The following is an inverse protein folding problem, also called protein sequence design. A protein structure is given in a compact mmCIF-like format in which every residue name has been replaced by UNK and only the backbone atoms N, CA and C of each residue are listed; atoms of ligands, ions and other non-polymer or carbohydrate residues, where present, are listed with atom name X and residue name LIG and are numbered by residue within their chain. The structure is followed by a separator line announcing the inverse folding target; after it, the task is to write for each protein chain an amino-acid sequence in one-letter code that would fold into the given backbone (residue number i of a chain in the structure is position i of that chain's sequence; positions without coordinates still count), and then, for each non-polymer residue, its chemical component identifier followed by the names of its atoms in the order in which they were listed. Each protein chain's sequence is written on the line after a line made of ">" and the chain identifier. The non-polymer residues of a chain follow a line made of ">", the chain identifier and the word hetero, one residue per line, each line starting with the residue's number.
data_IF_565165026105
#
_entry.id   IF_565165026105
#
_cell.length_a   1.000
_cell.length_b   1.000
_cell.length_c   1.000
_cell.angle_alpha   90.00
_cell.angle_beta   90.00
_cell.angle_gamma   90.00
#
_symmetry.space_group_name_H-M   'P 1'
#
loop_
_entity.id
_entity.type
_entity.pdbx_description
1 polymer ?
#
# COMPACT_ATOMS: atom_id res chain seq x y z
N UNK A 1 4.96 -9.90 -0.87
CA UNK A 1 3.86 -9.54 0.28
C UNK A 1 3.78 -9.47 1.63
N UNK A 2 3.47 -8.47 2.69
CA UNK A 2 3.82 -8.57 3.84
C UNK A 2 2.38 -8.21 4.63
N UNK A 3 1.96 -9.35 5.94
CA UNK A 3 0.94 -8.87 6.52
C UNK A 3 1.62 -7.78 7.49
N UNK A 4 0.41 -7.26 7.64
CA UNK A 4 0.55 -6.13 8.85
C UNK A 4 0.10 -5.86 9.76
N UNK A 5 -1.37 -6.34 9.94
CA UNK A 5 -2.18 -6.65 11.11
C UNK A 5 -3.82 -7.80 10.15
N UNK A 6 -4.07 -8.49 11.07
CA UNK A 6 -4.88 -9.76 10.81
C UNK A 6 -5.82 -9.05 9.12
N UNK A 7 -6.25 -8.36 9.33
CA UNK A 7 -6.96 -7.33 8.05
C UNK A 7 -6.38 -6.39 6.67
N UNK A 8 -4.83 -6.44 7.44
CA UNK A 8 -3.98 -5.78 6.63
C UNK A 8 -3.16 -6.14 6.09
N UNK A 9 -2.81 -5.93 4.31
CA UNK A 9 -1.30 -6.44 4.12
C UNK A 9 -0.96 -5.14 2.87
N UNK A 10 0.58 -5.50 2.92
CA UNK A 10 1.10 -4.79 2.03
C UNK A 10 2.00 -5.24 1.17
N UNK A 11 1.77 -4.84 -0.48
CA UNK A 11 2.04 -5.16 -1.51
C UNK A 11 3.50 -4.20 -2.31
N UNK A 12 4.30 -4.68 -1.91
CA UNK A 12 5.76 -3.94 -2.65
C UNK A 12 6.11 -4.60 -3.81
N UNK A 13 6.56 -3.90 -5.35
CA UNK A 13 7.02 -4.03 -6.33
C UNK A 13 8.07 -2.95 -6.71
N UNK A 14 9.53 -3.53 -7.01
CA UNK A 14 10.13 -2.41 -7.58
C UNK A 14 11.28 -3.33 -7.15
N UNK A 15 12.02 -2.07 -6.48
CA UNK A 15 13.36 -1.97 -6.42
C UNK A 15 13.46 -2.99 -5.05
N UNK A 16 14.30 -4.52 -4.68
CA UNK A 16 14.17 -4.94 -3.18
C UNK A 16 14.67 -4.42 -2.47
N UNK A 17 15.85 -3.70 -2.35
CA UNK A 17 16.49 -2.69 -1.63
C UNK A 17 15.69 -1.46 -1.13
N UNK A 18 15.04 -0.60 -2.33
CA UNK A 18 14.34 -0.01 -2.09
C UNK A 18 12.64 -0.26 -0.76
N UNK A 19 12.02 -1.55 -1.37
CA UNK A 19 11.02 -2.09 -0.77
C UNK A 19 11.25 -2.29 0.85
N UNK A 20 12.49 -2.88 1.08
CA UNK A 20 12.60 -3.48 2.42
C UNK A 20 12.50 -1.71 3.00
N UNK A 21 13.40 -1.01 3.03
CA UNK A 21 13.51 0.08 3.69
C UNK A 21 12.05 0.73 4.06
N UNK A 22 11.13 0.86 2.67
CA UNK A 22 9.92 1.38 2.74
C UNK A 22 8.90 0.80 3.50
N UNK A 23 9.17 -1.10 3.67
CA UNK A 23 8.45 -1.77 4.57
C UNK A 23 8.54 -0.98 5.76
N UNK A 24 9.82 -1.52 6.34
CA UNK A 24 10.10 -1.01 7.83
C UNK A 24 9.91 0.55 8.00
N UNK A 25 9.88 1.64 7.23
CA UNK A 25 9.22 2.50 7.79
C UNK A 25 7.59 3.08 8.14
N UNK A 26 7.13 2.23 6.83
CA UNK A 26 5.60 1.56 7.22
C UNK A 26 5.01 0.95 8.24
N UNK A 27 5.75 0.13 8.58
CA UNK A 27 6.05 -0.42 9.97
C UNK A 27 5.68 0.31 11.27
N UNK A 28 7.01 0.96 10.93
CA UNK A 28 6.97 2.23 12.30
C UNK A 28 5.92 3.04 12.08
N UNK A 29 5.67 3.75 11.39
CA UNK A 29 4.73 4.46 11.25
C UNK A 29 3.44 4.06 11.50
N UNK A 30 3.24 2.80 11.21
CA UNK A 30 2.00 2.36 11.29
C UNK A 30 1.79 2.26 12.55
N UNK A 31 2.64 1.33 13.36
CA UNK A 31 2.74 1.18 15.01
C UNK A 31 2.35 2.50 15.54
N UNK A 32 2.87 3.70 15.24
CA UNK A 32 2.97 4.97 16.18
C UNK A 32 1.53 5.17 16.38
N UNK A 33 0.73 5.15 14.94
CA UNK A 33 -0.52 5.72 14.85
C UNK A 33 -1.55 4.51 15.45
N UNK A 34 -1.19 3.24 15.33
CA UNK A 34 -1.94 2.10 16.15
C UNK A 34 -2.09 2.44 17.95
N UNK A 35 -0.91 2.68 18.73
CA UNK A 35 -0.54 3.23 19.66
C UNK A 35 -0.81 4.81 19.82
N UNK A 36 -0.93 5.56 19.23
CA UNK A 36 -1.70 6.97 19.24
C UNK A 36 -3.17 6.74 19.38
N UNK A 37 -3.35 6.34 18.77
CA UNK A 37 -5.27 6.01 18.77
C UNK A 37 -5.72 5.21 19.62
N UNK A 38 -4.78 4.35 20.17
CA UNK A 38 -5.53 2.98 20.21
C UNK A 38 -6.44 2.67 19.77
N UNK A 39 -6.29 2.10 18.56
CA UNK A 39 -7.06 1.46 17.59
C UNK A 39 -6.65 0.33 16.48
N UNK A 40 -7.13 -0.62 15.74
CA UNK A 40 -6.66 -1.12 14.54
C UNK A 40 -6.24 0.20 13.43
N UNK A 41 -5.21 -0.44 12.49
CA UNK A 41 -5.21 0.69 11.23
C UNK A 41 -5.96 -0.35 10.18
N UNK A 42 -6.84 1.37 10.05
CA UNK A 42 -8.23 1.14 8.31
C UNK A 42 -7.00 0.87 7.04
N UNK A 43 -7.32 0.06 6.53
CA UNK A 43 -6.19 0.06 5.12
C UNK A 43 -6.28 1.33 4.71
N UNK A 44 -7.84 2.46 4.70
CA UNK A 44 -7.14 3.52 3.90
C UNK A 44 -6.87 4.27 4.37
N UNK A 45 -6.21 4.58 5.66
CA UNK A 45 -5.42 5.06 6.86
C UNK A 45 -4.04 4.66 6.40
N UNK A 46 -3.62 3.53 6.53
CA UNK A 46 -2.57 3.21 5.75
C UNK A 46 -1.87 3.74 4.12
N UNK A 47 -2.80 3.67 3.20
CA UNK A 47 -2.93 4.11 2.21
C UNK A 47 -2.11 5.73 1.98
N UNK A 48 -2.73 6.70 2.98
CA UNK A 48 -2.27 8.05 2.95
C UNK A 48 -1.23 8.35 3.79
N UNK A 49 -1.03 7.07 4.45
CA UNK A 49 0.55 6.76 5.28
C UNK A 49 1.67 6.52 4.33
N UNK A 50 1.49 5.53 3.52
CA UNK A 50 2.26 5.13 2.62
C UNK A 50 2.32 6.34 1.31
N UNK A 51 0.97 7.05 1.01
CA UNK A 51 1.48 8.06 -0.05
C UNK A 51 2.06 9.48 0.35
N UNK A 52 1.89 9.44 1.89
CA UNK A 52 2.58 10.33 2.21
C UNK A 52 4.44 10.17 2.61
N UNK A 53 4.99 9.58 2.83
CA UNK A 53 5.69 8.45 3.25
C UNK A 53 6.39 8.95 1.63
N UNK A 54 6.01 8.05 0.56
CA UNK A 54 6.59 8.12 -0.50
C UNK A 54 6.64 9.45 -1.48
N UNK A 55 5.77 10.68 -1.09
CA UNK A 55 5.53 11.64 -1.49
C UNK A 55 6.67 13.08 -1.12
N UNK A 56 7.07 12.60 0.63
CA UNK A 56 8.19 13.35 0.76
C UNK A 56 9.46 12.98 0.79
N UNK A 57 9.77 11.84 -0.19
CA UNK A 57 10.71 11.44 -1.06
C UNK A 57 10.83 11.67 -2.82
N UNK A 58 9.95 11.66 -3.25
CA UNK A 58 9.31 12.05 -4.81
C UNK A 58 11.01 12.41 -5.00
N UNK A 59 11.60 13.44 -4.89
CA UNK A 59 12.94 13.77 -6.00
C UNK A 59 14.57 12.79 -5.50
N UNK A 60 13.63 11.72 -5.02
CA UNK A 60 14.66 10.41 -4.58
C UNK A 60 13.79 9.25 -4.47
N UNK A 61 12.86 9.34 -5.68
CA UNK A 61 11.73 7.97 -4.98
C UNK A 61 12.47 6.75 -4.77
N UNK A 62 11.63 5.95 -4.29
CA UNK A 62 12.27 4.49 -3.62
C UNK A 62 12.24 3.88 -5.16
N UNK A 63 11.58 3.98 -5.92
CA UNK A 63 11.46 3.38 -7.37
C UNK A 63 10.30 1.88 -6.99
N UNK A 64 9.35 2.13 -6.02
CA UNK A 64 8.52 1.68 -5.66
C UNK A 64 7.47 1.16 -5.97
N UNK A 65 6.35 0.61 -6.51
CA UNK A 65 4.68 0.72 -6.20
C UNK A 65 4.44 -0.04 -5.47
N UNK A 66 2.95 0.11 -4.53
CA UNK A 66 2.37 -0.22 -3.88
C UNK A 66 1.33 -0.64 -3.41
N UNK A 67 0.63 -1.90 -3.09
CA UNK A 67 -0.86 -2.19 -3.19
C UNK A 67 -0.62 -2.56 -1.76
N UNK A 68 -2.13 -2.10 -1.53
CA UNK A 68 -3.02 -2.31 0.22
C UNK A 68 -4.06 -2.90 -0.15
N UNK A 69 -4.72 -3.98 0.17
CA UNK A 69 -5.51 -4.71 0.40
C UNK A 69 -5.64 -4.52 1.82
N UNK A 70 -7.26 -4.86 1.76
CA UNK A 70 -7.30 -5.38 3.43
C UNK A 70 -9.15 -5.20 3.35
N UNK A 71 -9.11 -5.05 4.69
CA UNK A 71 -11.10 -5.32 5.26
C UNK A 71 -11.01 -3.64 6.08
N UNK A 72 -11.84 -2.84 6.25
CA UNK A 72 -11.98 -2.10 7.23
C UNK A 72 -12.48 -3.08 8.61
N UNK A 73 -11.77 -2.79 9.51
CA UNK A 73 -11.67 -3.43 10.96
C UNK A 73 -13.16 -3.67 11.80
N UNK A 74 -14.18 -2.60 11.38
CA UNK A 74 -15.38 -1.94 11.78
C UNK A 74 -16.47 -2.44 10.84
N UNK A 75 -16.70 -2.19 9.62
CA UNK A 75 -17.33 -2.43 8.30
C UNK A 75 -17.23 -3.79 7.52
N UNK A 76 -16.43 -4.60 7.61
CA UNK A 76 -15.65 -5.22 6.70
C UNK A 76 -15.90 -5.14 5.33
N UNK A 77 -15.91 -3.72 5.02
CA UNK A 77 -15.88 -3.42 3.50
C UNK A 77 -14.45 -3.45 3.24
N UNK A 78 -14.62 -4.46 2.05
CA UNK A 78 -13.37 -4.65 1.18
C UNK A 78 -12.59 -2.85 1.12
N UNK A 79 -11.63 -3.27 0.77
CA UNK A 79 -10.81 -1.79 0.91
C UNK A 79 -9.27 -2.49 -0.19
N UNK A 80 -9.30 -1.58 -1.16
CA UNK A 80 -7.88 -1.82 -1.87
C UNK A 80 -7.46 -0.49 -2.80
N UNK A 81 -6.40 -0.30 -2.40
CA UNK A 81 -5.53 0.90 -3.12
C UNK A 81 -4.02 0.64 -3.78
N UNK A 82 -3.70 0.88 -4.95
CA UNK A 82 -2.46 1.01 -5.41
C UNK A 82 -1.92 2.22 -5.74
N UNK A 83 -0.19 2.61 -5.36
CA UNK A 83 -0.24 3.85 -5.17
C UNK A 83 1.55 3.56 -5.89
N UNK A 84 2.26 4.69 -6.95
CA UNK A 84 2.70 4.68 -8.05
C UNK A 84 4.38 5.10 -7.29
N UNK A 85 5.24 5.27 -7.36
CA UNK A 85 6.68 5.85 -6.67
C UNK A 85 5.85 6.93 -6.08
N UNK A 86 5.67 7.96 -6.71
CA UNK A 86 5.79 9.24 -5.88
C UNK A 86 4.60 9.77 -4.74
N UNK A 87 3.49 8.49 -4.53
CA UNK A 87 2.58 8.37 -3.46
C UNK A 87 0.94 8.40 -4.57
N UNK A 88 0.81 8.49 -5.27
CA UNK A 88 -0.89 8.96 -6.20
C UNK A 88 -1.33 7.89 -5.67
N UNK A 89 -2.40 8.20 -5.13
CA UNK A 89 -3.33 6.74 -4.76
C UNK A 89 -4.68 6.59 -5.57
N UNK A 90 -4.66 5.32 -6.27
CA UNK A 90 -5.76 4.80 -6.75
C UNK A 90 -6.40 3.44 -6.33
N UNK A 91 -7.95 4.09 -5.84
CA UNK A 91 -8.73 3.42 -5.45
C UNK A 91 -9.76 2.22 -6.32
N UNK A 92 -9.72 1.38 -7.78
CA UNK A 92 -10.67 1.18 -8.37
C UNK A 92 -11.60 0.12 -7.11
N UNK A 93 -12.66 -0.10 -7.84
CA UNK A 93 -13.65 -1.31 -7.32
C UNK A 93 -13.04 -3.07 -7.29
N UNK A 94 -12.79 -3.42 -8.56
CA UNK A 94 -12.48 -4.34 -8.87
C UNK A 94 -11.14 -5.14 -8.70
N UNK A 95 -9.84 -4.43 -9.08
CA UNK A 95 -8.98 -5.09 -9.48
C UNK A 95 -7.92 -3.95 -8.83
N UNK A 96 -6.84 -4.45 -8.79
CA UNK A 96 -5.26 -3.66 -9.19
C UNK A 96 -4.03 -4.46 -9.15
N UNK A 97 -3.29 -3.97 -10.27
CA UNK A 97 -1.94 -5.07 -10.59
C UNK A 97 -0.65 -3.41 -10.24
N UNK A 98 0.35 -4.38 -9.43
CA UNK A 98 1.59 -3.05 -9.86
C UNK A 98 2.68 -4.55 -10.03
N UNK A 99 3.43 -3.28 -10.44
CA UNK A 99 5.15 -4.37 -11.04
C UNK A 99 5.23 -4.69 -12.75
N UNK A 100 6.04 -4.86 -13.08
CA UNK A 100 6.33 -5.38 -14.37
C UNK A 100 5.00 -5.71 -15.32
N UNK A 101 4.09 -6.48 -14.54
CA UNK A 101 4.02 -8.09 -15.77
C UNK A 101 1.90 -6.96 -15.10
N UNK A 102 1.90 -5.83 -14.63
CA UNK A 102 0.58 -5.38 -14.89
C UNK A 102 0.03 -5.34 -15.81
N UNK A 103 0.27 -4.73 -17.06
CA UNK A 103 -0.11 -4.97 -18.11
C UNK A 103 -0.81 -5.77 -18.71
N UNK A 104 -0.05 -7.05 -18.34
CA UNK A 104 -0.51 -8.38 -19.29
C UNK A 104 -2.19 -9.10 -18.00
N UNK A 105 -2.20 -8.67 -16.95
CA UNK A 105 -3.28 -8.79 -16.14
C UNK A 105 -4.06 -8.16 -16.36
N UNK A 106 -3.83 -6.68 -16.93
CA UNK A 106 -5.13 -5.65 -17.29
C UNK A 106 -5.75 -6.17 -18.55
N UNK A 107 -5.17 -6.48 -19.56
CA UNK A 107 -5.65 -7.74 -20.31
C UNK A 107 -6.15 -8.76 -20.53
N UNK A 108 -6.01 -9.43 -19.24
CA UNK A 108 -6.82 -10.41 -19.17
C UNK A 108 -7.69 -10.19 -18.73
N UNK A 109 -8.08 -9.12 -17.89
CA UNK A 109 -9.42 -9.03 -16.74
C UNK A 109 -10.16 -8.13 -17.84
N UNK A 110 -9.63 -7.48 -19.21
CA UNK A 110 -10.42 -6.60 -19.93
C UNK A 110 -11.03 -7.83 -21.05
N UNK A 111 -10.41 -8.78 -21.49
CA UNK A 111 -10.82 -9.67 -22.18
C UNK A 111 -12.27 -10.98 -21.90
#
# INVERSE_FOLDING_TARGET
>A
VHNLSDKVCVGLAGFHSGAKTVLDKIMFRMSLCELRENRCIKPKVLGTIISNLTYLHHFGSYFTEHLVPGLDPVTHKPYICAMDAIGNISTPRDFVAIGTGAEYLFGGYQS
#
